data_IF_134574601891
#
_entry.id   IF_134574601891
#
_cell.length_a   1.000
_cell.length_b   1.000
_cell.length_c   1.000
_cell.angle_alpha   90.00
_cell.angle_beta   90.00
_cell.angle_gamma   90.00
#
_symmetry.space_group_name_H-M   'P 1'
#
loop_
_entity.id
_entity.type
_entity.pdbx_description
1 polymer ?
#
# COMPACT_ATOMS: atom_id res chain seq x y z
N UNK A 1 8.00 -22.86 -10.95
CA UNK A 1 8.54 -21.36 -10.76
C UNK A 1 7.37 -20.74 -11.12
N UNK A 2 6.82 -19.84 -9.98
CA UNK A 2 5.52 -19.27 -10.20
C UNK A 2 5.76 -17.53 -10.22
N UNK A 3 7.67 -17.56 -10.28
CA UNK A 3 7.37 -16.15 -9.78
C UNK A 3 8.07 -15.28 -11.13
N UNK A 4 7.85 -15.81 -12.19
CA UNK A 4 8.78 -15.18 -13.67
C UNK A 4 7.78 -14.10 -13.72
N UNK A 5 8.41 -13.21 -14.18
CA UNK A 5 7.44 -11.61 -14.85
C UNK A 5 6.34 -12.37 -15.75
N UNK A 6 6.79 -13.44 -16.81
CA UNK A 6 5.77 -13.77 -17.72
C UNK A 6 4.65 -14.31 -17.01
N UNK A 7 4.98 -15.06 -15.73
CA UNK A 7 3.95 -16.11 -14.95
C UNK A 7 2.65 -14.97 -13.92
N UNK A 8 3.18 -13.91 -13.39
CA UNK A 8 2.48 -12.71 -13.00
C UNK A 8 1.74 -11.96 -14.30
N UNK A 9 2.13 -11.92 -15.10
CA UNK A 9 1.53 -10.96 -16.57
C UNK A 9 0.14 -12.27 -16.59
N UNK A 10 0.35 -13.54 -16.50
CA UNK A 10 -0.83 -14.34 -17.38
C UNK A 10 -1.90 -14.33 -15.96
N UNK A 11 -1.26 -14.12 -14.75
CA UNK A 11 -2.31 -14.31 -13.63
C UNK A 11 -3.16 -12.88 -13.06
N UNK A 12 -2.71 -11.57 -13.82
CA UNK A 12 -3.34 -10.42 -14.41
C UNK A 12 -4.03 -10.53 -15.91
N UNK A 13 -3.91 -11.45 -16.78
CA UNK A 13 -5.15 -11.97 -17.93
C UNK A 13 -4.12 -11.02 -18.99
N UNK A 14 -3.04 -10.69 -19.04
CA UNK A 14 -2.51 -9.99 -19.91
C UNK A 14 -0.85 -10.06 -20.19
N UNK A 15 -0.81 -9.54 -21.74
CA UNK A 15 0.77 -10.08 -21.77
C UNK A 15 2.05 -9.70 -21.12
N UNK A 16 3.25 -9.96 -21.24
CA UNK A 16 4.12 -9.25 -20.54
C UNK A 16 4.37 -7.82 -20.74
N UNK A 17 4.50 -7.41 -22.54
CA UNK A 17 4.82 -6.15 -22.52
C UNK A 17 3.88 -4.87 -21.74
N UNK A 18 2.46 -5.80 -21.79
CA UNK A 18 1.62 -4.74 -20.81
C UNK A 18 1.65 -4.51 -19.27
N UNK A 19 1.91 -5.80 -19.04
CA UNK A 19 2.28 -5.93 -17.37
C UNK A 19 3.19 -5.27 -17.02
N UNK A 20 4.44 -5.46 -18.06
CA UNK A 20 6.02 -4.05 -17.75
C UNK A 20 5.44 -2.68 -17.53
N UNK A 21 4.60 -2.39 -18.50
CA UNK A 21 4.13 -1.00 -18.42
C UNK A 21 3.36 -0.53 -17.62
N UNK A 22 2.80 -1.06 -17.06
CA UNK A 22 1.76 -0.46 -15.74
C UNK A 22 3.00 -0.23 -14.50
N UNK A 23 3.93 -1.18 -14.34
CA UNK A 23 5.20 -0.82 -12.78
C UNK A 23 4.60 -1.50 -11.78
N UNK A 24 4.57 -1.50 -10.73
CA UNK A 24 4.21 -1.67 -9.49
C UNK A 24 4.10 -0.66 -9.11
N UNK A 25 2.56 -0.59 -8.79
CA UNK A 25 1.78 0.74 -8.15
C UNK A 25 1.21 0.98 -6.51
N UNK A 26 1.10 2.17 -5.86
CA UNK A 26 0.56 1.98 -4.74
C UNK A 26 -0.93 3.45 -5.15
N UNK A 27 -2.07 2.65 -4.21
CA UNK A 27 -3.13 3.47 -4.40
C UNK A 27 -3.60 3.26 -2.75
N UNK A 28 -4.09 5.08 -2.45
CA UNK A 28 -4.94 5.18 -1.32
C UNK A 28 -6.12 5.79 -1.79
N UNK A 29 -7.24 5.02 -0.99
CA UNK A 29 -8.59 5.34 -0.90
C UNK A 29 -9.31 5.40 -0.14
N UNK A 30 -10.32 6.67 0.59
CA UNK A 30 -10.65 7.02 1.29
C UNK A 30 -12.19 6.85 0.96
N UNK A 31 -12.92 6.26 1.75
CA UNK A 31 -14.68 6.50 1.67
C UNK A 31 -15.51 7.84 2.48
N UNK A 32 -15.74 8.38 1.70
CA UNK A 32 -16.25 9.54 2.35
C UNK A 32 -17.84 10.08 2.59
N UNK A 33 -18.81 9.94 2.97
CA UNK A 33 -19.96 10.15 2.85
C UNK A 33 -20.54 9.28 1.40
N UNK A 34 -20.40 8.18 1.11
CA UNK A 34 -20.32 7.71 0.45
C UNK A 34 -19.52 7.40 -1.48
N UNK A 35 -18.99 8.70 -1.09
CA UNK A 35 -18.17 8.80 -2.25
C UNK A 35 -16.62 8.07 -2.02
N UNK A 36 -16.11 7.67 -2.97
CA UNK A 36 -14.25 7.45 -2.72
C UNK A 36 -13.81 7.97 -3.23
N UNK A 37 -12.88 8.74 -3.07
CA UNK A 37 -11.66 9.52 -3.46
C UNK A 37 -10.16 9.02 -3.32
N UNK A 38 -9.17 9.06 -3.86
CA UNK A 38 -8.03 8.34 -4.44
C UNK A 38 -7.38 9.20 -4.27
N UNK A 39 -6.44 9.51 -3.04
CA UNK A 39 -6.08 10.62 -2.37
C UNK A 39 -4.29 10.58 -2.46
N UNK A 40 -3.83 9.27 -2.91
CA UNK A 40 -2.77 9.20 -2.70
C UNK A 40 -2.35 7.90 -3.95
N UNK A 41 -1.45 8.33 -5.49
CA UNK A 41 -0.86 7.39 -6.31
C UNK A 41 0.64 7.38 -6.24
N UNK A 42 1.40 6.25 -6.66
CA UNK A 42 1.88 6.27 -7.33
C UNK A 42 2.90 5.40 -7.50
N UNK A 43 4.15 5.31 -9.10
CA UNK A 43 4.12 3.86 -9.77
C UNK A 43 5.83 4.31 -9.67
N UNK A 44 6.30 2.50 -10.31
CA UNK A 44 7.86 2.67 -10.39
C UNK A 44 8.50 3.08 -9.15
N UNK A 45 9.57 3.81 -9.32
CA UNK A 45 10.41 4.89 -8.48
C UNK A 45 9.87 4.97 -7.57
N UNK A 46 8.64 5.41 -7.61
CA UNK A 46 7.55 6.08 -6.39
C UNK A 46 7.35 5.11 -4.82
N UNK A 47 7.73 3.88 -5.36
CA UNK A 47 7.88 2.89 -4.25
C UNK A 47 9.08 2.65 -3.46
N UNK A 48 10.34 3.22 -4.22
CA UNK A 48 11.49 3.33 -3.81
C UNK A 48 11.67 3.60 -2.07
N UNK A 49 10.41 4.81 -1.07
CA UNK A 49 11.01 4.53 0.14
C UNK A 49 9.68 4.14 0.63
N UNK A 50 8.86 3.09 0.18
CA UNK A 50 7.89 1.98 0.94
C UNK A 50 8.51 0.64 1.46
N UNK A 51 9.61 0.69 1.97
CA UNK A 51 10.14 -0.41 3.24
C UNK A 51 9.80 -0.55 4.21
N UNK A 52 9.41 0.15 4.70
CA UNK A 52 8.61 0.23 6.81
C UNK A 52 7.57 0.53 6.90
N UNK A 53 6.28 0.20 7.47
CA UNK A 53 5.34 0.40 7.98
C UNK A 53 4.97 2.23 8.04
N UNK A 54 5.40 3.08 8.61
CA UNK A 54 5.38 4.07 8.61
C UNK A 54 5.34 4.74 7.56
N UNK A 55 5.77 4.35 6.64
CA UNK A 55 6.19 4.84 5.54
C UNK A 55 4.87 4.99 4.37
N UNK A 56 3.90 3.87 4.54
CA UNK A 56 2.88 3.15 4.29
C UNK A 56 1.58 3.83 4.93
N UNK A 57 1.92 4.10 5.99
CA UNK A 57 0.59 4.83 6.76
C UNK A 57 0.99 6.49 6.85
N UNK A 58 2.13 6.78 6.34
CA UNK A 58 1.79 8.26 5.84
C UNK A 58 1.54 8.86 4.76
N UNK A 59 0.83 7.49 3.90
CA UNK A 59 0.36 7.73 2.55
C UNK A 59 -1.36 7.50 2.57
N UNK A 60 -1.42 7.04 3.80
CA UNK A 60 -3.28 6.71 4.19
C UNK A 60 -3.86 7.85 4.68
N UNK A 61 -4.96 8.11 4.19
CA UNK A 61 -5.61 8.81 3.86
C UNK A 61 -5.86 9.63 5.41
N UNK A 62 -5.57 9.04 6.51
CA UNK A 62 -5.78 9.35 7.66
C UNK A 62 -3.88 9.83 8.45
N UNK A 63 -3.35 9.63 7.54
CA UNK A 63 -1.96 9.01 8.25
C UNK A 63 -1.30 8.25 9.02
N UNK A 64 -0.62 8.31 9.85
CA UNK A 64 -0.30 7.25 11.26
C UNK A 64 -1.79 7.16 12.34
N UNK A 65 -2.57 8.17 11.90
CA UNK A 65 -3.81 8.77 12.98
C UNK A 65 -3.14 8.33 14.49
N UNK A 66 -2.56 9.35 14.87
CA UNK A 66 -1.64 8.91 16.32
C UNK A 66 -1.76 10.68 16.89
N UNK A 67 -3.69 10.75 16.85
CA UNK A 67 -4.05 11.86 17.71
C UNK A 67 -3.70 12.42 19.33
N UNK A 68 -3.17 11.06 19.71
CA UNK A 68 -2.91 11.04 21.50
C UNK A 68 -1.08 10.54 21.64
N UNK A 69 -0.86 10.60 20.25
CA UNK A 69 0.77 10.11 20.49
C UNK A 69 1.01 8.92 19.75
N UNK A 70 2.04 8.17 19.78
CA UNK A 70 1.78 6.59 19.69
C UNK A 70 1.00 5.65 19.97
N UNK A 71 -0.06 5.39 18.91
CA UNK A 71 -0.54 4.16 19.53
C UNK A 71 -0.12 2.79 20.11
N UNK A 72 1.16 2.35 19.43
CA UNK A 72 1.80 1.54 19.04
C UNK A 72 2.26 1.20 20.80
N UNK A 73 1.98 0.10 21.25
CA UNK A 73 2.12 0.01 23.20
C UNK A 73 3.21 -1.31 22.93
N UNK A 74 3.91 -1.26 24.32
CA UNK A 74 4.66 -2.20 24.20
C UNK A 74 3.73 -3.96 24.31
N UNK A 75 4.56 -4.91 24.15
CA UNK A 75 4.05 -6.31 23.92
C UNK A 75 3.44 -6.42 25.54
N UNK A 76 3.93 -5.91 26.80
CA UNK A 76 3.22 -6.39 27.97
C UNK A 76 2.15 -5.18 28.08
N UNK A 77 2.43 -4.45 27.56
CA UNK A 77 1.36 -3.08 27.45
C UNK A 77 -0.32 -3.50 27.00
N UNK A 78 -0.36 -4.23 26.55
CA UNK A 78 -2.07 -4.80 25.59
C UNK A 78 -2.51 -6.22 26.61
N UNK A 79 -3.35 -5.96 27.12
CA UNK A 79 -4.40 -6.35 27.68
C UNK A 79 -3.95 -8.19 26.94
N UNK A 80 -3.56 -9.06 27.80
CA UNK A 80 -4.27 -10.24 26.93
C UNK A 80 -5.62 -10.74 26.99
N UNK A 81 -5.60 -10.89 25.39
CA UNK A 81 -7.35 -11.53 25.25
C UNK A 81 -7.42 -12.77 26.03
#
# INVERSE_FOLDING_TARGET
>A
TTTSPTGNAAMCGVNLRTYLREMPGMSAFVLDEGDIFHTYSCYARGLDGLWGMYQWLDRAPMGRNESGGPWKRRRDEYVRR
#
